data_IF_754621096591
#
_entry.id   IF_754621096591
#
_cell.length_a   1.000
_cell.length_b   1.000
_cell.length_c   1.000
_cell.angle_alpha   90.00
_cell.angle_beta   90.00
_cell.angle_gamma   90.00
#
_symmetry.space_group_name_H-M   'P 1'
#
loop_
_entity.id
_entity.type
_entity.pdbx_description
1 polymer ?
#
# COMPACT_ATOMS: atom_id res chain seq x y z
N UNK A 1 -10.81 -8.89 5.01
CA UNK A 1 -10.04 -9.80 5.30
C UNK A 1 -9.67 -10.05 4.08
N UNK A 2 -8.17 -9.39 4.25
CA UNK A 2 -7.36 -9.14 2.69
C UNK A 2 -7.69 -9.82 1.30
N UNK A 3 -7.96 -10.42 0.71
CA UNK A 3 -7.87 -10.59 -0.84
C UNK A 3 -7.47 -12.44 -0.97
N UNK A 4 -8.50 -12.92 -0.20
CA UNK A 4 -8.22 -14.47 -0.49
C UNK A 4 -8.78 -15.32 0.57
N UNK A 5 -9.96 -14.88 1.41
CA UNK A 5 -10.41 -15.32 2.19
C UNK A 5 -11.73 -16.80 0.78
N UNK A 6 -11.42 -17.60 0.78
CA UNK A 6 -12.39 -18.60 0.36
C UNK A 6 -12.71 -18.63 2.43
N UNK A 7 -13.46 -17.78 3.24
CA UNK A 7 -14.07 -18.06 3.92
C UNK A 7 -14.68 -19.06 3.90
N UNK A 8 -14.00 -20.10 3.82
CA UNK A 8 -14.08 -21.99 4.58
C UNK A 8 -13.40 -21.82 5.65
N UNK A 9 -13.41 -21.32 6.69
CA UNK A 9 -12.98 -22.67 7.79
C UNK A 9 -13.99 -23.98 7.65
N UNK A 10 -14.37 -24.45 6.66
CA UNK A 10 -14.71 -25.85 6.51
C UNK A 10 -13.18 -26.48 6.39
N UNK A 11 -12.93 -27.13 7.51
CA UNK A 11 -12.09 -27.67 7.54
C UNK A 11 -12.40 -29.32 7.15
N UNK A 12 -13.43 -29.20 6.62
CA UNK A 12 -14.46 -30.45 5.89
C UNK A 12 -14.00 -29.39 4.65
N UNK A 13 -12.63 -30.67 4.39
CA UNK A 13 -12.67 -30.28 2.51
C UNK A 13 -12.96 -31.33 1.81
N UNK A 14 -13.67 -31.89 2.66
CA UNK A 14 -14.66 -33.06 1.85
C UNK A 14 -16.06 -32.48 1.18
N UNK A 15 -16.22 -32.11 -0.14
CA UNK A 15 -17.39 -32.32 -0.85
C UNK A 15 -18.41 -33.28 -0.99
N UNK A 16 -18.16 -34.04 0.15
CA UNK A 16 -19.53 -35.23 0.32
C UNK A 16 -20.11 -35.24 1.47
N UNK A 17 -20.98 -34.12 1.40
CA UNK A 17 -22.62 -34.47 2.19
C UNK A 17 -22.48 -36.59 1.88
N UNK A 18 -22.11 -37.59 2.86
CA UNK A 18 -22.26 -38.46 2.71
C UNK A 18 -23.46 -38.84 3.66
N UNK A 19 -24.50 -39.02 2.40
CA UNK A 19 -26.11 -39.34 2.96
C UNK A 19 -25.78 -40.45 2.94
N UNK A 20 -25.75 -41.68 3.50
CA UNK A 20 -26.31 -42.69 4.14
C UNK A 20 -25.17 -44.22 3.94
N UNK A 21 -24.41 -43.86 5.03
CA UNK A 21 -24.23 -45.02 6.30
C UNK A 21 -24.10 -44.55 7.67
N UNK A 22 -24.73 -45.56 8.09
CA UNK A 22 -24.81 -44.87 10.13
C UNK A 22 -23.23 -45.70 10.37
N UNK A 23 -22.32 -44.65 9.87
CA UNK A 23 -20.88 -44.71 10.83
C UNK A 23 -20.85 -43.52 11.36
N UNK A 24 -20.30 -43.89 12.04
CA UNK A 24 -19.64 -42.62 13.65
C UNK A 24 -19.19 -41.57 12.66
N UNK A 25 -19.81 -40.25 12.93
CA UNK A 25 -19.31 -38.88 12.17
C UNK A 25 -18.00 -38.36 12.90
N UNK A 26 -17.47 -39.38 13.46
CA UNK A 26 -15.67 -39.36 14.57
C UNK A 26 -14.90 -40.30 13.63
N UNK A 27 -15.64 -41.11 13.28
CA UNK A 27 -14.85 -42.42 12.34
C UNK A 27 -13.62 -41.66 11.75
N UNK A 28 -12.81 -41.83 11.54
CA UNK A 28 -11.69 -41.19 10.78
C UNK A 28 -12.04 -42.32 8.82
N UNK A 29 -11.58 -43.28 9.41
CA UNK A 29 -12.08 -44.25 8.34
C UNK A 29 -12.77 -44.08 7.20
N UNK A 30 -14.37 -43.60 7.49
CA UNK A 30 -15.42 -43.04 6.60
C UNK A 30 -15.66 -42.10 5.70
N UNK A 31 -14.49 -41.06 6.03
CA UNK A 31 -14.49 -39.85 4.97
C UNK A 31 -13.43 -39.92 4.41
N UNK A 32 -12.31 -40.94 4.48
CA UNK A 32 -11.02 -41.05 3.53
C UNK A 32 -10.88 -41.70 2.17
N UNK A 33 -11.49 -41.37 1.15
CA UNK A 33 -11.23 -41.74 -0.29
C UNK A 33 -9.44 -41.00 -0.15
N UNK A 34 -8.86 -41.45 -0.87
CA UNK A 34 -7.28 -40.67 -1.38
C UNK A 34 -7.98 -39.86 -2.70
N UNK A 35 -8.38 -39.27 -2.67
CA UNK A 35 -9.04 -38.14 -3.38
C UNK A 35 -8.27 -36.52 -3.31
N UNK A 36 -8.05 -36.46 -4.98
CA UNK A 36 -7.47 -35.65 -5.62
C UNK A 36 -8.90 -34.81 -6.18
N UNK A 37 -8.80 -33.58 -5.56
CA UNK A 37 -10.39 -32.98 -5.76
C UNK A 37 -9.76 -31.35 -6.64
N UNK A 38 -10.09 -30.46 -7.68
CA UNK A 38 -10.24 -29.13 -7.76
C UNK A 38 -11.40 -28.16 -7.44
N UNK A 39 -11.22 -27.33 -6.93
CA UNK A 39 -12.29 -26.50 -6.42
C UNK A 39 -11.59 -25.18 -7.65
N UNK A 40 -12.21 -24.92 -8.11
CA UNK A 40 -12.63 -23.37 -8.68
C UNK A 40 -13.67 -22.12 -8.71
N UNK A 41 -13.18 -20.87 -8.34
CA UNK A 41 -14.11 -19.94 -7.90
C UNK A 41 -13.87 -18.74 -8.48
N UNK A 42 -14.75 -17.89 -7.47
CA UNK A 42 -14.73 -15.99 -8.41
C UNK A 42 -14.52 -15.95 -6.62
N UNK A 43 -13.98 -14.63 -6.64
CA UNK A 43 -14.26 -14.05 -5.51
C UNK A 43 -13.80 -12.40 -5.75
N UNK A 44 -14.20 -11.52 -4.99
CA UNK A 44 -13.87 -10.34 -4.49
C UNK A 44 -13.79 -9.90 -3.24
N UNK A 45 -12.87 -9.34 -3.08
CA UNK A 45 -12.71 -8.40 -1.44
C UNK A 45 -12.66 -6.97 -1.49
N UNK A 46 -13.14 -6.25 -0.55
CA UNK A 46 -12.93 -4.52 -0.69
C UNK A 46 -12.70 -4.34 0.38
N UNK A 47 -11.50 -3.95 0.73
CA UNK A 47 -10.80 -3.44 2.49
C UNK A 47 -11.31 -1.93 2.26
N UNK A 48 -11.56 -1.05 3.66
CA UNK A 48 -11.67 0.25 3.57
C UNK A 48 -11.36 0.46 5.40
N UNK A 49 -11.09 2.10 5.30
CA UNK A 49 -10.61 2.55 6.68
C UNK A 49 -9.01 1.59 7.37
N UNK A 50 -8.62 1.55 6.30
CA UNK A 50 -6.88 0.86 6.89
C UNK A 50 -6.18 2.54 7.49
N UNK A 51 -5.63 2.12 8.48
CA UNK A 51 -4.90 3.10 8.91
C UNK A 51 -3.47 2.32 8.77
N UNK A 52 -2.43 3.00 8.08
CA UNK A 52 -1.09 2.25 7.41
C UNK A 52 -0.23 3.54 8.24
N UNK A 53 0.94 2.50 8.89
CA UNK A 53 2.14 3.39 9.06
C UNK A 53 3.28 3.76 8.46
N UNK A 54 3.79 4.82 8.16
CA UNK A 54 4.23 5.38 7.29
C UNK A 54 5.89 4.25 7.66
N UNK A 55 6.66 3.67 6.99
CA UNK A 55 7.56 3.15 6.96
C UNK A 55 9.01 4.23 6.35
N UNK A 56 9.42 5.47 6.52
CA UNK A 56 10.13 6.25 6.48
C UNK A 56 11.61 6.74 7.22
N UNK A 57 12.81 6.68 6.75
CA UNK A 57 13.44 7.35 7.60
C UNK A 57 13.16 8.45 8.77
N UNK A 58 14.00 8.52 10.15
CA UNK A 58 13.84 9.72 10.38
C UNK A 58 14.30 10.72 9.89
N UNK A 59 15.62 11.06 9.25
CA UNK A 59 15.78 11.82 8.56
C UNK A 59 16.25 11.95 7.27
N UNK A 60 15.82 13.26 6.85
CA UNK A 60 16.11 13.36 5.35
C UNK A 60 17.17 14.46 5.36
N UNK A 61 18.22 13.48 4.29
CA UNK A 61 19.84 13.89 4.17
C UNK A 61 20.27 15.21 3.11
N UNK A 62 18.76 15.94 2.37
CA UNK A 62 19.39 16.08 1.09
C UNK A 62 18.56 17.45 0.93
N UNK A 63 17.66 17.89 2.06
CA UNK A 63 17.08 19.14 2.35
C UNK A 63 18.16 19.99 2.06
N UNK A 64 17.40 21.82 2.30
CA UNK A 64 17.95 22.54 2.52
C UNK A 64 17.69 22.93 4.12
N UNK A 65 18.28 23.58 5.13
CA UNK A 65 18.13 24.06 6.29
C UNK A 65 16.93 24.78 6.19
N UNK A 66 16.37 24.29 7.57
CA UNK A 66 14.85 25.34 7.31
C UNK A 66 15.16 26.64 7.51
N UNK A 67 13.93 27.35 7.23
CA UNK A 67 13.70 28.71 7.44
C UNK A 67 13.87 29.12 9.38
N UNK A 68 14.58 30.03 9.29
CA UNK A 68 14.57 30.74 10.61
C UNK A 68 14.64 31.90 10.40
N UNK A 69 13.54 32.35 11.90
CA UNK A 69 13.12 33.90 11.71
C UNK A 69 13.84 34.90 12.09
N UNK A 70 15.29 34.47 12.08
CA UNK A 70 16.32 34.85 11.77
C UNK A 70 17.00 35.82 10.20
N UNK A 71 16.25 34.82 9.16
CA UNK A 71 16.32 35.28 7.35
C UNK A 71 15.83 36.28 7.46
N UNK A 72 16.32 37.41 7.46
CA UNK A 72 15.89 38.83 7.20
C UNK A 72 15.29 38.55 5.96
N UNK A 73 14.17 39.72 5.44
CA UNK A 73 13.72 39.22 3.87
C UNK A 73 14.41 39.90 3.16
N UNK A 74 15.57 40.56 3.18
CA UNK A 74 16.38 41.32 2.26
C UNK A 74 17.28 40.23 1.80
N UNK A 75 18.07 39.30 2.58
CA UNK A 75 19.05 38.20 2.14
C UNK A 75 18.67 36.88 1.87
N UNK A 76 17.47 36.45 2.66
CA UNK A 76 17.11 35.33 1.94
C UNK A 76 17.96 34.15 2.64
N UNK A 77 17.19 32.82 2.27
CA UNK A 77 18.12 31.51 3.08
C UNK A 77 18.82 30.96 1.79
N UNK A 78 20.29 30.87 1.61
CA UNK A 78 20.79 30.24 0.59
C UNK A 78 20.33 28.39 0.62
N UNK A 79 19.93 27.95 0.03
CA UNK A 79 19.23 26.89 -0.21
C UNK A 79 19.97 25.41 -1.09
N UNK A 80 21.67 26.06 -1.54
CA UNK A 80 22.26 24.73 -1.78
C UNK A 80 22.51 24.08 -1.51
N UNK A 81 23.17 24.04 -0.09
CA UNK A 81 23.86 23.53 0.72
C UNK A 81 22.74 22.50 1.14
N UNK A 82 23.17 20.84 1.42
CA UNK A 82 22.36 20.07 2.14
C UNK A 82 22.57 20.20 3.70
N UNK A 83 21.67 19.70 4.35
CA UNK A 83 21.03 19.51 6.09
C UNK A 83 20.60 18.45 6.04
N UNK A 84 20.80 17.82 7.31
CA UNK A 84 20.07 16.93 7.98
C UNK A 84 18.89 17.55 8.49
N UNK A 85 17.45 17.17 7.84
CA UNK A 85 16.15 17.62 8.45
C UNK A 85 15.42 16.62 8.97
N UNK A 86 14.64 16.50 10.24
CA UNK A 86 13.66 15.66 10.47
C UNK A 86 12.56 15.02 9.77
N UNK A 87 12.19 14.33 9.00
CA UNK A 87 11.36 13.74 8.22
C UNK A 87 9.78 14.04 9.01
N UNK A 88 8.88 14.59 8.31
CA UNK A 88 8.01 14.92 8.65
C UNK A 88 6.73 13.29 8.82
N UNK A 89 7.26 12.81 7.46
CA UNK A 89 6.44 11.46 7.60
C UNK A 89 6.61 10.22 8.34
N UNK A 90 8.08 10.76 9.21
CA UNK A 90 8.32 9.67 10.20
C UNK A 90 7.41 9.78 11.47
N UNK A 91 7.22 8.43 11.95
CA UNK A 91 5.98 7.97 12.77
C UNK A 91 4.03 8.28 12.61
N UNK A 92 4.01 8.88 11.30
CA UNK A 92 2.51 9.21 10.82
C UNK A 92 2.29 8.60 10.31
N UNK A 93 0.87 8.46 9.75
CA UNK A 93 -0.15 7.60 9.55
C UNK A 93 -0.75 7.72 8.36
N UNK A 94 -1.27 7.00 7.19
CA UNK A 94 -1.97 6.99 6.39
C UNK A 94 -3.38 6.84 6.55
N UNK A 95 -4.38 7.43 7.29
CA UNK A 95 -5.47 7.33 7.86
C UNK A 95 -6.77 6.40 7.07
N UNK A 96 -6.48 6.65 5.91
CA UNK A 96 -7.37 6.11 4.82
C UNK A 96 -6.85 5.82 3.84
N UNK A 97 -6.53 3.91 3.73
CA UNK A 97 -6.57 3.40 2.42
C UNK A 97 -7.89 2.45 2.38
N UNK A 98 -8.19 2.45 0.92
CA UNK A 98 -9.17 1.30 0.52
C UNK A 98 -8.31 0.26 -0.47
N UNK A 99 -8.36 -0.98 -0.57
CA UNK A 99 -7.59 -1.96 -1.43
C UNK A 99 -8.86 -2.89 -2.18
N UNK A 100 -9.20 -2.79 -2.97
CA UNK A 100 -10.29 -3.66 -3.87
C UNK A 100 -8.93 -4.93 -5.17
N UNK A 101 -9.78 -5.97 -4.49
CA UNK A 101 -9.21 -6.81 -5.44
C UNK A 101 -10.74 -7.63 -5.93
N UNK A 102 -10.51 -8.19 -7.27
CA UNK A 102 -11.42 -8.81 -7.98
C UNK A 102 -10.36 -10.20 -8.35
N UNK A 103 -10.78 -11.46 -7.65
CA UNK A 103 -9.98 -12.52 -8.34
C UNK A 103 -10.26 -13.70 -8.67
N UNK A 104 -10.07 -15.06 -9.61
CA UNK A 104 -10.00 -16.37 -9.63
C UNK A 104 -9.32 -16.88 -8.60
N UNK A 105 -9.91 -18.00 -8.30
CA UNK A 105 -9.85 -18.69 -7.21
C UNK A 105 -9.45 -20.06 -7.62
N UNK A 106 -8.03 -20.90 -7.59
CA UNK A 106 -7.98 -22.05 -7.85
C UNK A 106 -7.03 -23.45 -6.54
N UNK A 107 -8.11 -24.22 -6.62
CA UNK A 107 -7.62 -25.14 -5.23
C UNK A 107 -7.38 -26.17 -5.85
N UNK A 108 -5.86 -27.00 -5.12
CA UNK A 108 -6.03 -28.49 -5.94
C UNK A 108 -6.07 -28.69 -4.13
N UNK A 109 -6.45 -29.69 -3.94
CA UNK A 109 -6.77 -30.74 -2.58
C UNK A 109 -5.61 -31.98 -3.25
N UNK A 110 -5.43 -32.83 -1.98
CA UNK A 110 -4.49 -33.75 -1.76
C UNK A 110 -4.67 -34.12 -0.52
N UNK A 111 -5.67 -35.35 -0.15
CA UNK A 111 -5.97 -36.24 0.77
C UNK A 111 -6.38 -35.46 1.52
N UNK A 112 -7.37 -34.74 1.12
CA UNK A 112 -8.60 -34.05 2.15
C UNK A 112 -8.28 -33.71 2.96
N UNK A 113 -6.69 -33.27 3.04
CA UNK A 113 -5.91 -32.53 4.26
C UNK A 113 -5.50 -31.21 4.30
N UNK A 114 -4.54 -31.56 2.92
CA UNK A 114 -4.12 -30.26 2.46
C UNK A 114 -4.59 -29.77 1.22
N UNK A 115 -4.69 -28.25 1.11
CA UNK A 115 -5.19 -27.60 0.12
C UNK A 115 -3.57 -26.70 0.03
N UNK A 116 -4.10 -26.99 -1.50
CA UNK A 116 -3.12 -25.73 -2.30
C UNK A 116 -3.62 -24.78 -3.27
N UNK A 117 -3.68 -23.68 -2.80
CA UNK A 117 -4.59 -22.41 -3.44
C UNK A 117 -3.93 -21.07 -3.93
N UNK A 118 -4.50 -20.46 -5.38
CA UNK A 118 -3.91 -19.70 -6.01
C UNK A 118 -4.67 -18.66 -6.50
N UNK A 119 -4.38 -17.46 -6.87
CA UNK A 119 -5.77 -16.56 -7.25
C UNK A 119 -5.09 -15.75 -8.39
N UNK A 120 -5.71 -15.52 -8.91
CA UNK A 120 -5.01 -14.72 -9.84
C UNK A 120 -6.54 -13.84 -10.63
N UNK A 121 -6.22 -12.32 -10.41
CA UNK A 121 -7.16 -11.34 -10.42
C UNK A 121 -6.83 -10.03 -10.86
N UNK A 122 -6.92 -8.82 -10.84
CA UNK A 122 -6.78 -7.63 -10.27
C UNK A 122 -7.39 -6.61 -9.33
N UNK A 123 -6.46 -5.98 -8.46
CA UNK A 123 -6.08 -5.10 -7.10
C UNK A 123 -6.21 -3.90 -8.22
N UNK A 124 -6.52 -2.67 -7.56
CA UNK A 124 -6.67 -1.27 -7.09
C UNK A 124 -6.83 -0.81 -5.70
N UNK A 125 -6.48 0.67 -5.98
CA UNK A 125 -5.96 1.21 -4.65
C UNK A 125 -6.75 2.86 -4.53
N UNK A 126 -6.53 3.38 -3.41
CA UNK A 126 -6.61 4.63 -3.08
C UNK A 126 -6.25 4.82 -1.76
N UNK A 127 -5.53 5.87 -1.55
CA UNK A 127 -4.73 6.65 -0.08
C UNK A 127 -5.15 7.80 -0.17
N UNK A 128 -5.61 8.30 0.99
CA UNK A 128 -5.38 9.80 1.42
C UNK A 128 -4.78 9.55 2.98
N UNK A 129 -4.42 10.89 2.71
CA UNK A 129 -3.63 11.36 4.13
C UNK A 129 -3.20 12.96 4.46
N UNK A 130 -2.88 13.12 5.49
CA UNK A 130 -2.36 14.77 5.32
C UNK A 130 -1.01 14.87 4.46
N UNK A 131 -0.72 15.67 4.21
CA UNK A 131 0.52 16.21 3.63
C UNK A 131 1.67 15.86 4.00
N UNK A 132 1.92 16.17 5.29
CA UNK A 132 3.29 15.46 5.94
C UNK A 132 3.29 14.02 5.88
N UNK A 133 2.30 13.10 6.07
CA UNK A 133 2.48 11.59 5.79
C UNK A 133 3.18 11.12 4.62
N UNK A 134 3.03 12.42 3.21
CA UNK A 134 3.45 12.13 1.90
C UNK A 134 4.76 12.99 1.77
N UNK A 135 5.64 13.32 2.47
CA UNK A 135 6.49 14.10 2.61
C UNK A 135 6.41 15.06 1.69
N UNK A 136 5.32 15.93 1.60
CA UNK A 136 5.64 16.73 0.66
C UNK A 136 6.30 18.44 1.06
N UNK A 137 7.13 18.83 0.09
CA UNK A 137 8.28 19.60 0.14
C UNK A 137 8.54 20.69 -0.71
N UNK A 138 8.70 21.85 -0.24
CA UNK A 138 8.98 23.29 -1.23
C UNK A 138 10.01 23.99 -0.82
N UNK A 139 10.14 25.10 -1.99
CA UNK A 139 11.52 26.06 -1.57
C UNK A 139 10.67 27.39 -1.17
N UNK A 140 10.75 27.74 -0.09
CA UNK A 140 10.15 29.20 0.16
C UNK A 140 11.42 29.61 0.60
N UNK A 141 11.03 31.24 0.76
CA UNK A 141 12.45 32.32 1.30
C UNK A 141 14.01 32.38 0.90
N UNK A 142 14.09 31.64 -0.20
CA UNK A 142 15.89 31.93 -1.19
C UNK A 142 16.20 33.35 -1.39
N UNK A 143 17.05 33.22 -1.39
CA UNK A 143 17.98 34.68 -1.76
C UNK A 143 17.88 34.27 -3.17
N UNK A 144 17.41 33.82 -4.08
CA UNK A 144 17.21 34.15 -5.24
C UNK A 144 17.12 35.40 -6.17
N UNK A 145 17.88 36.22 -6.37
CA UNK A 145 17.34 37.73 -7.03
C UNK A 145 16.68 37.21 -8.25
N UNK A 146 16.29 36.39 -9.04
CA UNK A 146 15.77 36.11 -10.23
C UNK A 146 15.31 34.68 -10.62
N UNK A 147 14.20 34.36 -11.47
CA UNK A 147 13.89 33.15 -11.09
C UNK A 147 14.74 32.03 -12.24
N UNK A 148 15.63 32.27 -12.60
CA UNK A 148 17.00 31.40 -13.03
C UNK A 148 18.32 30.84 -11.78
N UNK A 149 18.12 31.73 -10.75
CA UNK A 149 18.74 31.66 -9.54
C UNK A 149 18.63 30.64 -8.55
N UNK A 150 17.24 30.15 -8.74
CA UNK A 150 16.37 28.94 -8.15
C UNK A 150 17.25 27.52 -8.80
N UNK A 151 17.90 27.66 -9.79
CA UNK A 151 18.68 26.40 -9.96
C UNK A 151 19.37 25.63 -8.92
N UNK A 152 19.69 24.51 -8.96
CA UNK A 152 20.30 23.61 -8.15
C UNK A 152 19.86 23.95 -6.32
N UNK A 153 18.76 24.82 -5.77
CA UNK A 153 18.18 25.08 -4.75
C UNK A 153 17.22 23.66 -4.53
N UNK A 154 17.45 23.48 -3.37
CA UNK A 154 16.83 22.58 -2.48
C UNK A 154 15.81 22.76 -1.64
N UNK A 155 14.40 21.98 -1.71
CA UNK A 155 13.21 22.47 -0.61
C UNK A 155 14.19 22.52 0.64
N UNK A 156 13.53 23.33 1.26
CA UNK A 156 13.92 23.56 2.76
C UNK A 156 12.39 24.02 3.88
N UNK A 157 11.14 23.40 3.51
CA UNK A 157 9.70 23.55 4.16
C UNK A 157 9.23 22.32 4.05
N UNK A 158 8.75 21.12 4.86
CA UNK A 158 7.62 20.90 4.87
C UNK A 158 6.65 21.36 4.57
N UNK A 159 5.72 20.84 3.70
CA UNK A 159 4.60 21.34 3.44
C UNK A 159 3.15 20.59 4.30
N UNK A 160 3.52 20.73 5.91
CA UNK A 160 1.97 19.75 7.07
C UNK A 160 0.81 19.96 7.03
N UNK A 161 0.18 21.00 6.26
CA UNK A 161 -1.16 21.48 6.16
C UNK A 161 -1.58 21.92 5.04
N UNK A 162 -2.02 20.27 4.76
CA UNK A 162 -2.43 19.80 3.57
C UNK A 162 -3.36 18.25 3.57
N UNK A 163 -3.60 17.83 2.46
CA UNK A 163 -4.14 16.71 1.91
C UNK A 163 -3.46 15.94 0.78
N UNK A 164 -3.26 14.84 0.64
CA UNK A 164 -2.77 14.00 -0.64
C UNK A 164 -3.43 12.87 -0.79
N UNK A 165 -4.24 12.94 -1.77
CA UNK A 165 -4.73 11.82 -2.50
C UNK A 165 -4.19 11.07 -3.63
N UNK A 166 -4.06 10.00 -3.40
CA UNK A 166 -3.23 9.05 -4.31
C UNK A 166 -4.35 7.67 -4.80
N UNK A 167 -4.49 7.48 -5.50
CA UNK A 167 -5.93 6.52 -6.59
C UNK A 167 -4.66 5.88 -7.78
N UNK A 168 -4.62 4.79 -7.64
CA UNK A 168 -3.85 3.25 -8.56
C UNK A 168 -4.93 3.32 -9.69
N UNK A 169 -4.68 2.55 -10.85
CA UNK A 169 -4.77 2.07 -11.86
C UNK A 169 -5.55 0.61 -11.40
N UNK A 170 -5.81 0.19 -12.09
CA UNK A 170 -6.33 -1.65 -11.87
C UNK A 170 -5.02 -2.79 -12.65
N UNK A 171 -4.25 -2.93 -11.97
CA UNK A 171 -3.23 -3.70 -12.35
C UNK A 171 -3.81 -5.65 -11.75
N UNK A 172 -2.85 -6.46 -12.75
CA UNK A 172 -3.23 -7.59 -12.54
C UNK A 172 -2.28 -8.20 -10.57
N UNK A 173 -3.39 -8.67 -10.12
CA UNK A 173 -2.64 -9.56 -8.51
C UNK A 173 -2.59 -10.74 -8.45
N UNK A 174 -1.98 -11.43 -7.78
CA UNK A 174 -1.59 -13.09 -7.73
C UNK A 174 -1.64 -12.99 -5.91
N UNK A 175 -2.04 -14.38 -5.68
CA UNK A 175 -1.39 -14.77 -4.68
C UNK A 175 -1.33 -16.33 -4.52
N UNK A 176 -0.28 -17.00 -3.44
CA UNK A 176 -0.43 -18.33 -3.71
C UNK A 176 -0.28 -18.64 -2.00
N UNK A 177 -1.26 -19.97 -1.47
CA UNK A 177 -0.91 -20.47 -0.36
C UNK A 177 -1.29 -21.68 0.04
N UNK A 178 -0.86 -22.49 1.10
CA UNK A 178 -1.70 -23.61 1.62
C UNK A 178 -2.38 -23.58 2.85
N UNK A 179 -3.00 -24.88 2.96
CA UNK A 179 -3.75 -24.92 4.13
C UNK A 179 -4.19 -26.58 4.28
N UNK A 180 -3.91 -26.51 5.39
CA UNK A 180 -4.26 -28.06 6.01
C UNK A 180 -4.16 -28.21 7.43
N UNK A 181 -4.68 -29.54 7.61
CA UNK A 181 -5.02 -29.90 9.25
C UNK A 181 -3.64 -30.24 9.90
N UNK A 182 -3.47 -30.14 10.82
CA UNK A 182 -2.06 -30.09 11.80
C UNK A 182 -2.16 -31.50 12.50
N UNK A 183 -3.89 -31.23 13.22
CA UNK A 183 -3.63 -32.17 14.21
C UNK A 183 -5.21 -33.08 13.98
N UNK A 184 -5.56 -34.08 13.91
CA UNK A 184 -6.96 -34.39 14.32
C UNK A 184 -7.28 -35.77 15.29
N UNK A 185 -8.38 -35.37 16.47
CA UNK A 185 -8.58 -36.37 17.31
C UNK A 185 -10.24 -36.22 17.82
N UNK A 186 -10.34 -37.15 16.98
CA UNK A 186 -12.01 -37.56 17.12
C UNK A 186 -12.65 -36.71 16.22
N UNK A 187 -13.69 -36.11 16.35
CA UNK A 187 -14.07 -34.82 16.08
C UNK A 187 -13.79 -33.54 16.06
N UNK A 188 -12.42 -33.41 16.84
CA UNK A 188 -12.01 -32.24 16.81
C UNK A 188 -10.64 -32.03 15.80
N UNK A 189 -10.40 -31.07 14.86
CA UNK A 189 -9.52 -30.90 13.82
C UNK A 189 -9.02 -29.30 14.61
N UNK A 190 -7.62 -29.49 14.69
CA UNK A 190 -6.61 -28.14 14.04
C UNK A 190 -5.74 -27.95 12.72
N UNK A 191 -6.40 -27.11 12.24
CA UNK A 191 -5.55 -26.38 10.93
C UNK A 191 -5.08 -25.26 10.92
N UNK A 192 -4.12 -25.00 10.07
CA UNK A 192 -3.31 -23.98 9.91
C UNK A 192 -3.19 -23.39 8.29
N UNK A 193 -3.17 -22.28 8.17
CA UNK A 193 -3.23 -21.63 6.61
C UNK A 193 -1.99 -20.67 6.76
N UNK A 194 -2.08 -20.69 5.66
CA UNK A 194 -0.47 -19.48 5.07
C UNK A 194 -0.82 -19.26 3.54
N UNK A 195 -0.52 -17.49 3.45
CA UNK A 195 -1.21 -16.95 2.19
C UNK A 195 0.20 -16.37 1.59
N UNK A 196 0.47 -15.82 0.80
CA UNK A 196 1.23 -14.57 0.26
C UNK A 196 0.48 -13.96 -1.56
N UNK A 197 0.38 -12.59 -1.23
CA UNK A 197 -0.06 -12.04 -1.97
C UNK A 197 0.73 -10.94 -2.49
N UNK A 198 0.93 -10.37 -4.01
CA UNK A 198 1.37 -9.57 -4.33
C UNK A 198 0.63 -8.97 -5.39
N UNK A 199 0.72 -7.64 -5.51
CA UNK A 199 0.48 -6.75 -6.77
C UNK A 199 1.42 -5.71 -6.98
N UNK A 200 0.97 -4.89 -8.49
CA UNK A 200 2.24 -3.57 -8.60
C UNK A 200 1.04 -2.66 -9.14
N UNK A 201 0.16 -2.15 -8.64
CA UNK A 201 -0.45 -1.10 -9.71
C UNK A 201 0.38 0.31 -9.61
N UNK A 202 -0.01 0.55 -10.93
CA UNK A 202 0.65 2.22 -10.94
C UNK A 202 -0.33 3.28 -10.32
N UNK A 203 0.34 4.25 -10.37
CA UNK A 203 -0.25 5.07 -9.88
C UNK A 203 -0.95 5.90 -10.88
N UNK A 204 -2.67 6.18 -11.07
CA UNK A 204 -3.14 6.76 -12.04
C UNK A 204 -3.58 8.34 -11.96
N UNK A 205 -4.12 8.73 -10.59
CA UNK A 205 -3.83 10.29 -10.26
C UNK A 205 -3.88 10.36 -8.85
N UNK A 206 -2.49 11.54 -8.97
CA UNK A 206 -2.27 11.99 -7.60
C UNK A 206 -2.21 13.14 -7.33
N UNK A 207 -3.34 13.64 -6.54
CA UNK A 207 -4.29 14.72 -6.08
C UNK A 207 -3.24 15.72 -4.84
N UNK A 208 -2.61 17.01 -4.98
CA UNK A 208 -2.02 17.11 -3.90
C UNK A 208 -3.01 18.88 -3.56
N UNK A 209 -3.31 19.20 -2.13
CA UNK A 209 -3.94 20.19 -1.38
C UNK A 209 -3.54 20.36 -0.63
N UNK A 210 -2.32 21.54 -0.39
CA UNK A 210 -1.78 22.11 0.70
C UNK A 210 -2.06 23.72 0.62
N UNK A 211 -1.56 24.25 1.66
CA UNK A 211 -2.04 25.93 1.80
C UNK A 211 -1.51 27.05 0.66
N UNK A 212 -0.04 26.50 0.28
CA UNK A 212 0.67 26.87 -1.17
C UNK A 212 0.71 26.36 -2.60
N UNK A 213 0.11 24.99 -2.44
CA UNK A 213 -0.18 24.30 -3.53
C UNK A 213 -1.15 23.62 -3.92
N UNK A 214 -1.85 23.76 -4.82
CA UNK A 214 -3.15 22.73 -5.14
C UNK A 214 -2.49 22.66 -7.02
N UNK A 215 -2.56 20.72 -6.80
CA UNK A 215 -2.44 20.41 -8.22
C UNK A 215 -2.81 18.90 -8.33
N UNK A 216 -3.34 18.26 -9.64
CA UNK A 216 -3.59 16.86 -10.15
C UNK A 216 -2.61 16.84 -11.29
N UNK A 217 -2.07 15.21 -11.06
CA UNK A 217 -0.91 15.04 -11.79
C UNK A 217 -2.07 13.76 -12.22
N UNK A 218 -1.83 13.31 -13.84
CA UNK A 218 -2.57 12.41 -14.35
C UNK A 218 -1.17 11.46 -14.71
N UNK A 219 -1.40 10.36 -14.35
CA UNK A 219 -0.13 8.91 -14.08
C UNK A 219 1.19 9.18 -14.21
N UNK A 220 1.26 9.90 -12.84
CA UNK A 220 2.59 10.78 -12.56
C UNK A 220 3.56 9.57 -13.01
N UNK A 221 4.74 10.81 -13.19
CA UNK A 221 6.11 10.28 -13.66
C UNK A 221 7.07 11.15 -12.47
N UNK A 222 8.12 10.14 -12.19
CA UNK A 222 9.03 10.96 -10.80
C UNK A 222 10.38 10.30 -11.26
N UNK A 223 11.09 10.66 -10.25
CA UNK A 223 12.30 10.32 -10.06
C UNK A 223 13.01 9.13 -9.04
N UNK A 224 13.38 8.16 -9.55
CA UNK A 224 13.26 7.09 -8.04
C UNK A 224 14.72 7.18 -7.71
N UNK A 225 14.92 6.91 -6.35
CA UNK A 225 16.02 7.26 -5.29
C UNK A 225 17.14 8.52 -6.15
N UNK A 226 16.59 9.42 -6.72
CA UNK A 226 17.18 10.71 -7.19
C UNK A 226 16.91 11.91 -5.63
N UNK A 227 18.43 12.33 -5.44
CA UNK A 227 18.84 13.05 -4.53
C UNK A 227 17.86 14.70 -5.17
N UNK A 228 17.81 15.55 -3.89
CA UNK A 228 17.27 16.78 -4.07
C UNK A 228 18.86 17.44 -4.68
N UNK A 229 18.64 18.54 -5.56
CA UNK A 229 17.94 19.19 -5.90
C UNK A 229 17.39 18.05 -7.01
N UNK A 230 15.74 17.93 -7.64
CA UNK A 230 15.50 17.38 -8.43
C UNK A 230 16.20 18.26 -10.04
N UNK A 231 16.13 17.78 -11.48
CA UNK A 231 16.16 18.28 -12.52
C UNK A 231 15.39 19.64 -12.65
N UNK A 232 16.02 20.38 -13.78
CA UNK A 232 15.41 21.77 -13.96
C UNK A 232 14.34 21.91 -14.89
N UNK A 233 14.19 20.73 -15.66
CA UNK A 233 12.81 20.18 -16.56
C UNK A 233 12.02 19.60 -15.94
N UNK A 234 12.41 18.83 -14.38
CA UNK A 234 11.65 18.14 -13.62
C UNK A 234 9.67 18.89 -13.45
N UNK A 235 8.87 18.20 -13.95
CA UNK A 235 7.55 18.93 -13.59
C UNK A 235 6.60 19.03 -15.38
N UNK A 236 8.42 18.85 -16.00
CA UNK A 236 7.37 19.37 -18.15
C UNK A 236 7.67 18.48 -18.28
N UNK A 237 7.19 18.59 -19.85
CA UNK A 237 6.72 17.00 -20.84
C UNK A 237 8.50 16.63 -21.29
N UNK A 238 9.33 17.52 -21.13
CA UNK A 238 10.64 17.77 -21.57
C UNK A 238 11.03 16.60 -20.40
N UNK A 239 10.38 16.15 -19.08
CA UNK A 239 11.04 15.72 -18.42
C UNK A 239 11.86 14.59 -18.44
N UNK A 240 13.55 13.99 -18.47
CA UNK A 240 14.00 13.10 -18.69
C UNK A 240 14.17 11.98 -17.26
N UNK A 241 14.77 10.83 -17.30
CA UNK A 241 14.51 9.79 -16.69
C UNK A 241 13.96 9.54 -15.67
N UNK A 242 12.82 9.41 -15.68
CA UNK A 242 11.17 9.70 -15.27
C UNK A 242 10.94 8.56 -15.20
N UNK A 243 10.36 7.73 -14.26
CA UNK A 243 9.63 6.35 -14.40
C UNK A 243 8.30 6.53 -13.83
N UNK A 244 7.25 6.04 -13.99
CA UNK A 244 5.92 5.53 -13.34
C UNK A 244 6.08 5.54 -12.22
N UNK A 245 4.84 6.27 -11.12
CA UNK A 245 4.97 5.95 -9.79
C UNK A 245 3.89 4.52 -9.46
N UNK A 246 4.76 4.05 -8.55
CA UNK A 246 3.92 2.59 -9.05
C UNK A 246 4.03 2.13 -7.36
N UNK A 247 2.68 1.72 -7.12
CA UNK A 247 2.82 0.64 -5.39
C UNK A 247 3.12 -0.43 -5.73
N UNK A 248 4.16 -0.72 -4.57
CA UNK A 248 4.21 -2.48 -4.64
C UNK A 248 3.86 -2.78 -3.56
N UNK A 249 2.26 -3.71 -3.69
CA UNK A 249 2.46 -4.74 -2.64
C UNK A 249 2.64 -5.43 -2.42
N UNK A 250 2.69 -5.98 -1.01
CA UNK A 250 3.12 -7.52 -0.56
C UNK A 250 1.79 -7.25 0.66
N UNK A 251 1.80 -8.95 1.10
CA UNK A 251 0.87 -8.89 1.58
C UNK A 251 1.28 -10.85 2.90
N UNK A 252 1.29 -10.68 3.94
CA UNK A 252 1.87 -11.87 4.39
C UNK A 252 0.65 -12.63 5.15
N UNK A 253 0.19 -13.62 5.10
CA UNK A 253 -1.42 -14.10 6.27
C UNK A 253 -0.92 -15.41 6.65
N UNK A 254 -1.06 -15.51 8.15
CA UNK A 254 -1.11 -17.04 8.66
C UNK A 254 -2.01 -16.98 9.64
N UNK A 255 -2.82 -18.32 9.71
CA UNK A 255 -4.30 -18.38 10.39
C UNK A 255 -3.51 -19.78 11.23
N UNK A 256 -4.67 -20.07 12.04
CA UNK A 256 -4.94 -21.38 13.23
C UNK A 256 -6.47 -21.52 13.11
N UNK A 257 -6.98 -22.12 12.84
CA UNK A 257 -8.36 -22.59 13.26
C UNK A 257 -8.37 -24.04 14.23
N UNK A 258 -9.72 -24.15 14.83
CA UNK A 258 -9.89 -25.59 15.79
C UNK A 258 -11.14 -25.56 15.47
N UNK A 259 -11.58 -26.32 14.86
CA UNK A 259 -13.01 -27.25 14.86
C UNK A 259 -13.69 -28.44 15.51
N UNK A 260 -14.44 -28.23 15.61
CA UNK A 260 -15.43 -29.45 16.11
C UNK A 260 -16.49 -29.88 15.34
N UNK A 261 -16.33 -31.28 15.07
CA UNK A 261 -17.80 -31.91 14.48
C UNK A 261 -18.90 -32.53 15.45
N UNK A 262 -19.97 -31.60 15.30
CA UNK A 262 -21.52 -31.98 15.75
C UNK A 262 -22.70 -32.30 15.37
N UNK A 263 -22.38 -33.87 14.27
CA UNK A 263 -23.37 -33.91 13.11
C UNK A 263 -23.51 -33.20 12.52
N UNK A 264 -24.27 -32.23 12.07
CA UNK A 264 -24.92 -31.42 11.23
C UNK A 264 -24.15 -29.95 11.61
N UNK A 265 -23.42 -29.79 12.52
CA UNK A 265 -23.18 -28.36 12.70
C UNK A 265 -21.41 -28.56 13.32
N UNK A 266 -20.81 -27.29 12.39
CA UNK A 266 -19.50 -27.48 13.02
C UNK A 266 -19.15 -26.50 13.37
N UNK A 267 -19.04 -26.16 14.86
CA UNK A 267 -18.38 -24.84 15.33
C UNK A 267 -16.52 -24.35 15.33
N UNK A 268 -16.06 -23.07 14.78
CA UNK A 268 -15.06 -23.44 14.14
C UNK A 268 -14.45 -21.66 15.38
N UNK A 269 -13.08 -22.11 15.75
CA UNK A 269 -12.50 -20.49 16.34
C UNK A 269 -11.54 -20.62 15.22
N UNK A 270 -11.03 -19.04 14.98
CA UNK A 270 -9.77 -19.34 14.29
C UNK A 270 -9.07 -17.92 14.74
N UNK A 271 -7.97 -17.85 14.67
CA UNK A 271 -6.75 -16.28 14.94
C UNK A 271 -6.41 -16.40 13.12
N UNK A 272 -6.28 -15.46 12.55
CA UNK A 272 -5.81 -14.72 11.28
C UNK A 272 -4.66 -13.56 11.67
N UNK A 273 -3.39 -13.84 11.64
CA UNK A 273 -2.69 -12.41 11.29
C UNK A 273 -2.07 -12.64 10.35
N UNK A 274 -2.33 -11.03 9.91
CA UNK A 274 -1.81 -9.99 8.99
C UNK A 274 -1.02 -9.04 8.69
N UNK A 275 -0.21 -9.14 7.43
CA UNK A 275 1.32 -8.25 7.72
C UNK A 275 0.85 -7.72 5.84
N UNK A 276 -0.11 -6.53 5.88
CA UNK A 276 0.39 -5.57 4.36
C UNK A 276 1.73 -4.78 4.59
N UNK A 277 2.46 -4.55 3.37
CA UNK A 277 3.19 -3.32 3.12
C UNK A 277 2.67 -3.01 1.71
N UNK A 278 2.88 -2.01 1.43
CA UNK A 278 2.55 -1.07 0.08
C UNK A 278 4.26 0.09 -0.28
N UNK A 279 4.92 0.10 -1.00
CA UNK A 279 6.24 0.70 -1.13
C UNK A 279 5.87 1.34 -2.70
N UNK A 280 6.05 2.42 -2.35
CA UNK A 280 6.70 3.41 -3.41
C UNK A 280 7.82 3.81 -4.19
N UNK A 281 8.74 3.10 -3.95
CA UNK A 281 9.66 2.87 -4.58
C UNK A 281 10.83 3.83 -4.52
N UNK A 282 10.48 4.71 -3.14
CA UNK A 282 11.31 6.16 -2.68
C UNK A 282 11.23 7.33 -4.11
N UNK A 283 9.89 7.14 -4.80
CA UNK A 283 9.76 8.05 -6.17
C UNK A 283 9.17 9.91 -5.74
N UNK A 284 10.26 10.56 -6.33
CA UNK A 284 10.07 11.85 -6.37
C UNK A 284 9.12 12.46 -7.32
N UNK A 285 8.06 13.09 -6.97
CA UNK A 285 7.28 13.73 -8.32
C UNK A 285 7.27 15.05 -7.83
N UNK A 286 7.67 15.82 -8.92
CA UNK A 286 7.54 17.31 -8.91
C UNK A 286 6.14 17.85 -9.70
N UNK A 287 5.92 18.62 -8.77
CA UNK A 287 4.41 19.64 -8.86
C UNK A 287 4.47 19.55 -10.37
N UNK A 288 3.84 19.80 -11.50
CA UNK A 288 4.16 20.35 -12.71
C UNK A 288 3.78 21.50 -13.02
N UNK A 289 4.77 22.08 -14.11
CA UNK A 289 5.36 23.36 -13.95
C UNK A 289 4.47 23.94 -15.33
N UNK A 290 4.32 24.99 -15.04
CA UNK A 290 3.93 25.98 -16.28
C UNK A 290 4.63 26.27 -17.41
N UNK A 291 4.28 26.06 -18.62
CA UNK A 291 5.26 26.53 -19.88
C UNK A 291 5.51 27.91 -19.22
N UNK A 292 5.27 29.07 -18.90
CA UNK A 292 5.88 30.54 -18.10
C UNK A 292 5.08 30.40 -17.30
N UNK A 293 5.97 31.04 -16.41
CA UNK A 293 5.58 31.62 -14.75
C UNK A 293 4.80 32.89 -15.74
N UNK A 294 3.44 32.84 -15.01
CA UNK A 294 1.93 33.35 -15.33
C UNK A 294 1.82 34.51 -14.17
N UNK A 295 2.46 34.02 -13.00
CA UNK A 295 2.64 34.66 -11.93
C UNK A 295 3.60 35.08 -11.15
N UNK A 296 4.19 36.11 -10.77
CA UNK A 296 5.18 36.22 -9.71
C UNK A 296 4.37 36.06 -8.44
N UNK A 297 4.13 34.63 -7.72
CA UNK A 297 3.68 34.63 -6.46
C UNK A 297 4.41 35.28 -5.47
N UNK A 298 3.89 36.41 -5.14
CA UNK A 298 4.09 37.02 -3.77
C UNK A 298 2.72 36.61 -2.50
N UNK A 299 2.80 35.42 -2.87
CA UNK A 299 1.65 34.34 -1.60
C UNK A 299 2.12 34.54 -0.09
N UNK A 300 0.91 35.61 0.41
CA UNK A 300 1.13 35.90 1.81
C UNK A 300 0.15 35.19 2.05
N UNK A 301 1.24 34.47 2.52
CA UNK A 301 0.40 33.51 3.79
C UNK A 301 0.75 33.25 5.10
N UNK A 302 -0.07 34.36 5.62
CA UNK A 302 -0.27 34.73 7.18
C UNK A 302 0.39 33.46 8.19
N UNK A 303 0.10 32.12 8.00
CA UNK A 303 0.51 31.28 8.72
C UNK A 303 1.83 31.07 8.50
N UNK A 304 2.65 31.66 8.26
CA UNK A 304 4.02 31.12 8.10
C UNK A 304 5.08 32.52 8.56
N UNK A 305 4.46 33.32 9.06
CA UNK A 305 4.92 34.60 10.05
C UNK A 305 5.25 33.48 11.28
#
# INVERSE_FOLDING_TARGET
LPVGNPAEPSLLIDGTMWEGTSGDPCDPCATWCDAISIRAGFYGDYVFDRVLKTDVTKTVDDMAAALTTSAQTTTGVDTATAATRDNAAYGKHIHDAEWATNAAYLALNIWDRFDVFCTLGASSGYFKAGSDAFSVVGLFGTNAAAATSINGKRPNVFLTQGVVELYTDTSFSWSIGARGALWECGCATLGAEFQYAQSKPKVETLNVLCTPAQFTVHKPRGYKNTPFPLPTDAGTEAAADTKSATIQYHEWQAGLALSYRLNMLVPYLGVKWSRASFDADNIRIAQPKLAQAILGLTAWNPTFL
#
